data_IF_325002001642
#
_entry.id   IF_325002001642
#
_cell.length_a   1.000
_cell.length_b   1.000
_cell.length_c   1.000
_cell.angle_alpha   90.00
_cell.angle_beta   90.00
_cell.angle_gamma   90.00
#
_symmetry.space_group_name_H-M   'P 1'
#
loop_
_entity.id
_entity.type
_entity.pdbx_description
1 polymer ?
#
# COMPACT_ATOMS: atom_id res chain seq x y z
N UNK A 1 3.25 7.81 12.92
CA UNK A 1 3.06 6.07 12.90
C UNK A 1 3.83 5.34 11.66
N UNK A 2 3.87 4.34 11.42
CA UNK A 2 4.60 3.68 10.18
C UNK A 2 3.71 4.68 8.62
N UNK A 3 5.09 4.28 7.32
CA UNK A 3 4.55 5.19 6.08
C UNK A 3 3.24 4.77 5.61
N UNK A 4 3.07 3.70 6.23
CA UNK A 4 1.59 2.73 5.44
C UNK A 4 0.91 2.81 6.05
N UNK A 5 0.58 3.32 7.87
CA UNK A 5 -0.63 3.97 8.62
C UNK A 5 -0.89 5.36 8.20
N UNK A 6 0.29 5.89 7.57
CA UNK A 6 -0.08 7.45 7.18
C UNK A 6 -0.54 7.76 5.15
N UNK A 7 -0.19 6.39 4.93
CA UNK A 7 -0.92 6.29 3.22
C UNK A 7 -2.24 6.17 3.56
N UNK A 8 -2.18 5.23 4.65
CA UNK A 8 -4.04 4.58 4.75
C UNK A 8 -4.60 6.02 5.55
N UNK A 9 -3.71 6.79 6.21
CA UNK A 9 -5.03 7.95 6.75
C UNK A 9 -5.14 9.07 5.40
N UNK A 10 -4.00 9.27 4.46
CA UNK A 10 -4.31 10.07 3.40
C UNK A 10 -5.31 9.85 2.77
N UNK A 11 -5.84 8.55 2.29
CA UNK A 11 -6.60 8.26 1.55
C UNK A 11 -8.19 8.20 1.96
N UNK A 12 -8.41 8.44 3.63
CA UNK A 12 -9.42 8.55 3.89
C UNK A 12 -9.55 10.18 3.91
N UNK A 13 -8.86 10.71 4.48
CA UNK A 13 -8.55 12.41 4.00
C UNK A 13 -9.39 12.79 2.46
N UNK A 14 -8.18 11.99 1.45
CA UNK A 14 -8.45 12.28 -0.02
C UNK A 14 -10.19 11.81 -0.05
N UNK A 15 -11.09 11.07 0.84
CA UNK A 15 -12.58 10.77 0.63
C UNK A 15 -12.94 9.29 0.10
N UNK A 16 -11.67 8.47 0.22
CA UNK A 16 -12.37 6.95 0.45
C UNK A 16 -12.58 6.72 1.67
N UNK A 17 -13.40 6.19 1.65
CA UNK A 17 -14.88 5.49 2.77
C UNK A 17 -14.48 4.65 3.52
N UNK A 18 -13.31 3.56 2.75
CA UNK A 18 -12.96 1.91 3.51
C UNK A 18 -11.63 2.12 3.20
N UNK A 19 -10.59 1.78 3.40
CA UNK A 19 -9.75 1.41 3.20
C UNK A 19 -9.16 -0.15 3.48
N UNK A 20 -9.30 -1.61 2.70
CA UNK A 20 -8.94 -2.72 2.84
C UNK A 20 -8.02 -2.52 3.64
N UNK A 21 -6.58 -2.35 2.82
CA UNK A 21 -5.38 -2.26 3.07
C UNK A 21 -4.19 -1.38 2.43
N UNK A 22 -3.20 -0.96 3.17
CA UNK A 22 -2.01 -0.33 3.03
C UNK A 22 -0.56 -1.22 2.82
N UNK A 23 -0.11 -1.52 2.44
CA UNK A 23 0.89 -2.96 2.39
C UNK A 23 2.20 -2.92 2.21
N UNK A 24 3.42 -2.72 2.93
CA UNK A 24 4.61 -2.90 1.76
C UNK A 24 4.98 -4.59 1.71
N UNK A 25 4.78 -5.11 0.74
CA UNK A 25 5.44 -6.49 0.45
C UNK A 25 6.38 -6.74 -0.22
N UNK A 26 6.91 -7.92 -0.44
CA UNK A 26 8.12 -8.11 -1.16
C UNK A 26 7.85 -8.33 -3.01
N UNK A 27 8.59 -8.34 -3.78
CA UNK A 27 7.78 -8.55 -4.80
C UNK A 27 7.52 -9.29 -5.41
N UNK A 28 8.62 -10.32 -5.30
CA UNK A 28 7.84 -11.91 -5.76
C UNK A 28 7.29 -12.88 -5.09
N UNK A 29 7.42 -12.71 -3.97
CA UNK A 29 6.58 -13.79 -2.36
C UNK A 29 5.46 -13.14 -1.54
N UNK A 30 5.30 -11.67 -1.77
CA UNK A 30 4.36 -10.75 -0.89
C UNK A 30 4.59 -11.47 0.84
N UNK A 31 5.80 -11.80 0.64
CA UNK A 31 5.97 -11.56 2.23
C UNK A 31 6.57 -10.52 2.85
N UNK A 32 6.27 -10.22 4.67
CA UNK A 32 6.94 -8.68 4.86
C UNK A 32 7.75 -7.99 3.95
N UNK A 33 8.08 -7.04 3.57
CA UNK A 33 8.49 -5.81 2.66
C UNK A 33 10.37 -5.75 3.98
N UNK A 34 11.58 -6.26 3.27
CA UNK A 34 12.77 -5.85 3.67
C UNK A 34 13.35 -4.83 2.74
N UNK A 35 14.05 -4.16 3.63
CA UNK A 35 14.90 -2.95 2.35
C UNK A 35 15.82 -3.57 1.82
N UNK A 36 16.55 -4.65 1.92
CA UNK A 36 17.35 -4.94 0.66
C UNK A 36 17.08 -5.85 -0.57
N UNK A 37 15.06 -5.71 -0.27
CA UNK A 37 14.73 -6.46 -1.36
C UNK A 37 13.75 -5.46 -2.11
N UNK A 38 13.61 -5.70 -3.51
CA UNK A 38 12.46 -5.50 -4.62
C UNK A 38 11.17 -5.61 -3.31
N UNK A 39 10.31 -4.15 -3.47
CA UNK A 39 9.25 -4.87 -3.03
C UNK A 39 7.85 -3.94 -3.87
N UNK A 40 6.49 -4.48 -3.65
CA UNK A 40 5.71 -3.62 -3.87
C UNK A 40 4.53 -2.75 -2.42
N UNK A 41 4.18 -1.23 -2.57
CA UNK A 41 3.32 -0.68 -1.72
C UNK A 41 1.95 -1.28 -2.48
N UNK A 42 0.98 -2.38 -2.06
CA UNK A 42 -0.20 -2.16 -2.56
C UNK A 42 -1.45 -1.70 -1.72
N UNK A 43 -1.87 -0.84 -2.55
CA UNK A 43 -3.15 -0.45 -1.70
C UNK A 43 -4.22 -0.89 -2.29
N UNK A 44 -6.15 -1.17 -1.43
CA UNK A 44 -6.89 -1.83 -1.78
C UNK A 44 -7.99 -0.79 -0.95
N UNK A 45 -8.67 0.56 -1.62
CA UNK A 45 -9.95 1.60 -0.84
C UNK A 45 -11.04 1.35 -1.88
N UNK A 46 -12.59 1.63 -0.84
CA UNK A 46 -13.53 2.14 -1.76
C UNK A 46 -13.70 3.46 -2.50
N UNK A 47 -14.43 3.90 -2.76
CA UNK A 47 -14.46 5.10 -3.51
C UNK A 47 -16.28 4.47 -4.02
N UNK A 48 -17.21 5.18 -2.73
CA UNK A 48 -18.44 5.04 -3.10
C UNK A 48 -18.30 3.31 -2.83
N UNK A 49 -19.40 2.38 -4.25
CA UNK A 49 -19.34 1.34 -4.35
C UNK A 49 -18.14 1.01 -4.87
N UNK A 50 -17.58 1.40 -5.71
CA UNK A 50 -16.49 0.53 -6.27
C UNK A 50 -15.15 0.64 -5.80
N UNK A 51 -14.69 -0.85 -5.40
CA UNK A 51 -13.55 -1.06 -4.38
C UNK A 51 -12.04 -1.01 -6.04
N UNK A 52 -11.16 -0.02 -5.69
CA UNK A 52 -10.02 0.41 -6.45
C UNK A 52 -8.94 -0.34 -5.97
N UNK A 53 -7.98 -0.60 -6.61
CA UNK A 53 -6.49 -1.64 -6.36
C UNK A 53 -5.61 -0.43 -6.87
N UNK A 54 -4.60 -0.74 -6.55
CA UNK A 54 -3.15 -0.19 -7.38
C UNK A 54 -2.10 -0.30 -6.46
N UNK A 55 -0.84 -0.60 -7.20
CA UNK A 55 0.51 -0.87 -6.61
C UNK A 55 1.93 -0.22 -7.24
N UNK A 56 2.34 0.62 -6.16
CA UNK A 56 3.91 1.17 -6.74
C UNK A 56 4.86 0.24 -6.38
N UNK A 57 6.19 0.14 -7.59
CA UNK A 57 7.42 -0.26 -6.85
C UNK A 57 8.09 0.06 -5.83
N UNK A 58 8.34 -0.82 -5.44
CA UNK A 58 9.69 -0.05 -4.20
C UNK A 58 11.00 -0.76 -4.75
N UNK A 59 12.16 0.14 -5.03
CA UNK A 59 13.28 -0.70 -5.80
C UNK A 59 13.80 -0.85 -4.85
N UNK A 60 14.77 -1.74 -5.03
CA UNK A 60 16.06 -2.24 -4.24
C UNK A 60 16.63 -0.99 -3.64
N UNK A 61 16.71 -1.02 -2.58
CA UNK A 61 18.29 -0.02 -2.21
C UNK A 61 19.53 0.17 -2.34
N UNK A 62 20.35 -0.36 -2.74
CA UNK A 62 22.05 -1.37 -2.38
C UNK A 62 22.33 -0.35 -1.45
#
# INVERSE_FOLDING_TARGET
AGATAEARQALIEAGFQKVDYVAARESLTLAPWRRDREGRLLAAAWLGTTRLIDNLEIPASM
#
